data_IF_031266333737
#
_entry.id   IF_031266333737
#
_cell.length_a   1.000
_cell.length_b   1.000
_cell.length_c   1.000
_cell.angle_alpha   90.00
_cell.angle_beta   90.00
_cell.angle_gamma   90.00
#
_symmetry.space_group_name_H-M   'P 1'
#
loop_
_entity.id
_entity.type
_entity.pdbx_description
1 polymer ?
#
# COMPACT_ATOMS: atom_id res chain seq x y z
N UNK A 1 -18.09 -12.08 -9.19
CA UNK A 1 -16.92 -11.13 -9.26
C UNK A 1 -17.32 -10.50 -10.49
N UNK A 2 -17.29 -9.47 -10.43
CA UNK A 2 -17.56 -8.32 -11.68
C UNK A 2 -16.13 -7.57 -12.29
N UNK A 3 -15.49 -7.92 -12.83
CA UNK A 3 -14.79 -6.93 -13.92
C UNK A 3 -15.06 -5.81 -14.58
N UNK A 4 -14.88 -4.33 -14.34
CA UNK A 4 -15.42 -3.43 -14.92
C UNK A 4 -13.37 -2.78 -16.06
N UNK A 5 -13.82 -2.66 -16.99
CA UNK A 5 -12.84 -1.98 -18.15
C UNK A 5 -13.62 -1.19 -18.67
N UNK A 6 -12.23 0.55 -18.25
CA UNK A 6 -12.90 1.72 -19.10
C UNK A 6 -11.88 2.22 -20.04
N UNK A 7 -12.54 2.17 -21.12
CA UNK A 7 -11.38 2.42 -22.54
C UNK A 7 -11.52 4.23 -22.36
N UNK A 8 -9.76 3.96 -22.67
CA UNK A 8 -9.47 5.45 -22.43
C UNK A 8 -7.39 5.39 -22.35
N UNK A 9 -7.33 6.83 -22.68
CA UNK A 9 -5.69 6.63 -22.63
C UNK A 9 -5.79 6.90 -20.74
N UNK A 10 -4.71 6.16 -20.36
CA UNK A 10 -4.16 6.10 -19.09
C UNK A 10 -3.66 7.88 -18.35
N UNK A 11 -3.44 8.26 -17.22
CA UNK A 11 -2.68 9.64 -16.96
C UNK A 11 -1.02 9.03 -17.37
N UNK A 12 -0.24 7.58 -17.14
CA UNK A 12 0.83 7.12 -17.43
C UNK A 12 0.37 5.61 -17.68
N UNK A 13 1.32 5.21 -18.46
CA UNK A 13 1.35 3.62 -19.13
C UNK A 13 1.92 3.20 -17.94
N UNK A 14 1.57 1.68 -17.13
CA UNK A 14 1.91 0.51 -16.74
C UNK A 14 3.39 0.49 -17.69
N UNK A 15 4.38 -0.14 -17.50
CA UNK A 15 5.49 -1.10 -18.01
C UNK A 15 5.63 -1.71 -17.60
N UNK A 16 6.09 -1.90 -16.55
CA UNK A 16 6.32 -3.19 -15.53
C UNK A 16 5.21 -3.00 -14.18
N UNK A 17 4.76 -4.29 -13.78
CA UNK A 17 4.61 -4.71 -12.14
C UNK A 17 5.56 -6.07 -12.16
N UNK A 18 6.47 -5.76 -10.98
CA UNK A 18 7.27 -6.86 -10.40
C UNK A 18 6.67 -6.91 -8.90
N UNK A 19 6.74 -8.73 -8.24
CA UNK A 19 6.75 -8.69 -7.18
C UNK A 19 8.11 -9.07 -6.76
N UNK A 20 8.62 -7.86 -5.61
CA UNK A 20 9.57 -7.60 -4.76
C UNK A 20 10.40 -9.19 -4.37
N UNK A 21 9.26 -9.35 -3.44
CA UNK A 21 9.79 -10.70 -2.83
C UNK A 21 8.65 -11.74 -3.56
N UNK A 22 9.18 -12.90 -3.95
CA UNK A 22 8.22 -14.10 -4.25
C UNK A 22 7.57 -13.93 -2.82
N UNK A 23 6.63 -13.84 -2.61
CA UNK A 23 5.51 -14.77 -1.35
C UNK A 23 4.60 -15.93 -2.21
N UNK A 24 4.67 -17.13 -1.68
CA UNK A 24 3.94 -17.88 -2.26
C UNK A 24 2.23 -17.31 -1.12
N UNK A 25 0.92 -17.33 -1.90
CA UNK A 25 -0.43 -16.91 -1.68
C UNK A 25 0.02 -17.32 0.16
N UNK A 26 0.08 -18.00 0.27
CA UNK A 26 0.05 -18.75 1.73
C UNK A 26 0.90 -18.50 2.99
N UNK A 27 2.40 -18.05 2.50
CA UNK A 27 3.44 -17.54 3.56
C UNK A 27 2.97 -16.46 4.50
N UNK A 28 2.81 -16.71 5.37
CA UNK A 28 2.40 -15.47 6.40
C UNK A 28 3.39 -15.91 7.33
N UNK A 29 5.13 -15.41 7.57
CA UNK A 29 5.77 -15.37 8.26
C UNK A 29 5.64 -14.54 9.56
N UNK A 30 6.55 -15.17 11.00
CA UNK A 30 6.35 -14.18 11.55
C UNK A 30 6.81 -13.05 11.83
N UNK A 31 7.09 -12.10 13.13
CA UNK A 31 7.66 -10.88 13.18
C UNK A 31 9.26 -11.35 13.43
N UNK A 32 9.44 -12.22 13.94
CA UNK A 32 11.04 -12.83 14.55
C UNK A 32 11.34 -13.23 12.62
N UNK A 33 10.88 -14.15 11.89
CA UNK A 33 11.38 -14.59 10.72
C UNK A 33 11.75 -13.06 9.86
N UNK A 34 10.71 -12.30 9.71
CA UNK A 34 11.18 -10.98 9.45
C UNK A 34 12.13 -10.55 9.94
N UNK A 35 12.24 -10.10 11.02
CA UNK A 35 12.40 -9.36 12.17
C UNK A 35 14.70 -9.87 11.42
N UNK A 36 14.65 -10.77 11.68
CA UNK A 36 15.89 -11.73 11.00
C UNK A 36 16.16 -12.01 9.64
N UNK A 37 15.85 -11.42 9.07
CA UNK A 37 16.01 -11.80 7.39
C UNK A 37 15.58 -12.95 6.61
N UNK A 38 14.70 -13.80 7.65
CA UNK A 38 14.65 -14.83 6.75
C UNK A 38 13.57 -14.70 6.29
N UNK A 39 12.56 -14.04 5.91
CA UNK A 39 11.85 -13.42 4.83
C UNK A 39 12.27 -12.05 4.33
N UNK A 40 12.03 -11.74 3.18
CA UNK A 40 11.92 -10.12 2.87
C UNK A 40 13.05 -10.00 2.92
N UNK A 41 14.23 -10.76 2.99
CA UNK A 41 15.80 -10.27 2.76
C UNK A 41 15.94 -9.58 1.94
N UNK A 42 17.17 -8.29 1.81
CA UNK A 42 17.77 -7.79 0.46
C UNK A 42 17.73 -8.21 -0.65
N UNK A 43 17.25 -7.41 -1.56
CA UNK A 43 17.19 -7.92 -2.96
C UNK A 43 17.75 -6.70 -3.54
N UNK A 44 18.66 -7.17 -5.05
CA UNK A 44 18.79 -6.10 -5.49
C UNK A 44 17.94 -6.20 -7.10
N UNK A 45 17.29 -4.88 -7.34
CA UNK A 45 16.47 -5.19 -8.81
C UNK A 45 16.84 -4.11 -9.46
N UNK A 46 17.07 -4.27 -10.85
CA UNK A 46 17.37 -3.50 -12.17
C UNK A 46 15.83 -2.69 -11.96
N UNK A 47 15.95 -1.57 -12.13
CA UNK A 47 14.66 -0.78 -12.74
C UNK A 47 14.91 -0.42 -14.19
N UNK A 48 13.81 -0.61 -14.96
CA UNK A 48 13.21 -0.31 -16.52
C UNK A 48 14.10 0.45 -16.93
N UNK A 49 14.79 0.41 -17.64
CA UNK A 49 15.70 1.64 -18.27
C UNK A 49 14.60 2.64 -19.29
N UNK A 50 13.09 1.65 -19.81
CA UNK A 50 12.19 2.80 -20.55
C UNK A 50 11.26 3.49 -19.75
N UNK A 51 11.24 3.69 -18.17
CA UNK A 51 10.00 4.01 -17.60
C UNK A 51 10.74 5.09 -16.79
N UNK A 52 10.11 6.16 -16.57
CA UNK A 52 10.33 7.67 -15.96
C UNK A 52 10.04 7.72 -14.47
N UNK A 53 8.82 6.91 -13.80
CA UNK A 53 8.39 6.90 -12.49
C UNK A 53 8.25 5.33 -12.13
N UNK A 54 8.65 5.52 -10.77
CA UNK A 54 8.96 4.12 -9.95
C UNK A 54 8.04 4.61 -8.97
N UNK A 55 6.98 3.33 -8.60
CA UNK A 55 6.88 3.30 -7.13
C UNK A 55 6.38 1.54 -6.25
N UNK A 56 6.93 1.79 -4.91
CA UNK A 56 6.43 0.12 -4.40
C UNK A 56 5.20 0.39 -3.23
N UNK A 57 4.52 -0.34 -4.35
CA UNK A 57 3.29 -0.55 -3.57
C UNK A 57 3.18 -1.64 -3.01
N UNK A 58 2.88 -1.40 -1.87
CA UNK A 58 2.89 -2.20 -0.05
C UNK A 58 1.30 -2.77 0.18
N UNK A 59 1.11 -3.92 0.38
CA UNK A 59 0.01 -4.47 1.19
C UNK A 59 0.27 -5.18 2.27
N UNK A 60 0.05 -4.70 3.22
CA UNK A 60 0.16 -5.65 4.82
C UNK A 60 -0.69 -5.74 5.39
N UNK A 61 -1.17 -7.28 5.84
CA UNK A 61 -2.06 -7.34 7.02
C UNK A 61 -1.59 -8.19 8.20
N UNK A 62 -1.62 -7.80 9.27
CA UNK A 62 -1.35 -8.59 10.52
C UNK A 62 -2.03 -9.55 11.24
N UNK A 63 -1.40 -10.33 11.57
CA UNK A 63 -2.64 -11.56 12.08
C UNK A 63 -1.90 -12.18 13.54
N UNK A 64 -2.50 -13.47 13.94
CA UNK A 64 -2.38 -13.92 15.16
C UNK A 64 -2.58 -12.41 16.58
N UNK A 65 -2.75 -13.00 17.90
CA UNK A 65 -3.16 -11.89 18.40
C UNK A 65 -2.05 -10.68 19.37
N UNK A 66 -0.95 -10.71 18.67
CA UNK A 66 -0.20 -9.28 18.66
C UNK A 66 -0.05 -8.82 17.46
N UNK A 67 0.02 -9.78 16.28
CA UNK A 67 0.50 -9.08 14.96
C UNK A 67 -1.20 -8.66 14.25
N UNK A 68 -2.19 -8.55 15.35
CA UNK A 68 -3.66 -8.20 14.28
C UNK A 68 -3.81 -7.19 15.36
N UNK A 69 -3.57 -6.93 16.47
CA UNK A 69 -4.16 -6.21 17.30
C UNK A 69 -3.33 -5.11 18.25
N UNK A 70 -2.19 -4.97 17.59
CA UNK A 70 -0.85 -3.86 18.13
C UNK A 70 -0.48 -3.40 16.56
N UNK A 71 -0.39 -2.34 16.81
CA UNK A 71 0.25 -1.12 16.07
C UNK A 71 1.96 -1.43 15.69
N UNK A 72 2.54 -1.98 14.50
CA UNK A 72 3.55 -1.86 14.12
C UNK A 72 4.41 -1.54 13.05
N UNK A 73 5.42 -0.64 13.29
CA UNK A 73 6.24 0.03 12.02
C UNK A 73 7.01 -0.85 10.86
N UNK A 74 5.92 -0.52 10.06
CA UNK A 74 7.29 -1.61 8.78
C UNK A 74 7.70 -0.80 8.17
N UNK A 75 9.01 -1.12 7.47
CA UNK A 75 9.85 -0.09 6.46
C UNK A 75 10.23 -0.77 5.38
N UNK A 76 10.13 0.12 4.03
CA UNK A 76 11.33 -0.48 3.08
C UNK A 76 12.58 0.24 2.96
N UNK A 77 13.45 -0.62 2.99
CA UNK A 77 14.48 0.50 2.47
C UNK A 77 14.97 0.75 1.43
N UNK A 78 15.58 1.73 0.64
CA UNK A 78 16.13 2.15 -0.54
C UNK A 78 17.77 2.04 -0.59
N UNK A 79 18.24 1.39 -0.93
CA UNK A 79 20.11 1.19 -1.07
C UNK A 79 20.16 1.51 0.52
N UNK A 80 20.21 1.02 1.36
CA UNK A 80 20.29 0.90 2.80
C UNK A 80 19.97 2.93 3.43
N UNK A 81 19.90 3.34 2.30
CA UNK A 81 19.41 4.94 3.14
C UNK A 81 18.47 5.49 2.80
N UNK A 82 17.63 5.21 2.45
CA UNK A 82 16.06 6.05 2.15
C UNK A 82 15.27 5.33 2.84
N UNK A 83 14.48 5.36 4.26
CA UNK A 83 13.41 4.55 4.77
C UNK A 83 12.30 4.96 4.24
N UNK A 84 11.13 4.07 3.68
CA UNK A 84 9.99 4.63 3.69
C UNK A 84 9.16 3.71 4.66
N UNK A 85 8.81 3.93 6.11
CA UNK A 85 7.95 3.70 6.58
C UNK A 85 6.50 4.10 7.09
N UNK A 86 5.52 2.97 7.86
CA UNK A 86 4.28 3.38 7.91
C UNK A 86 3.93 2.51 8.66
N UNK A 87 3.02 3.20 10.31
CA UNK A 87 2.35 2.20 10.89
C UNK A 87 1.14 1.65 10.13
N UNK A 88 1.16 -0.06 10.66
CA UNK A 88 0.12 -0.42 9.82
C UNK A 88 -0.86 -0.88 10.68
N UNK A 89 -1.77 0.06 10.89
CA UNK A 89 -2.55 0.55 11.73
C UNK A 89 -4.07 0.98 11.22
N UNK A 90 -5.19 0.18 11.22
CA UNK A 90 -6.59 0.85 10.68
C UNK A 90 -7.50 1.07 11.76
N UNK A 91 -8.30 2.00 11.77
CA UNK A 91 -9.62 1.97 12.70
C UNK A 91 -10.51 1.58 12.10
N UNK A 92 -11.22 0.58 12.41
CA UNK A 92 -12.39 -0.52 12.26
C UNK A 92 -13.53 0.06 12.74
N UNK A 93 -13.59 0.51 13.87
CA UNK A 93 -15.10 1.27 14.19
C UNK A 93 -15.62 2.17 13.20
N UNK A 94 -15.15 3.02 11.99
CA UNK A 94 -15.27 3.49 10.75
C UNK A 94 -15.62 2.60 9.69
N UNK A 95 -15.55 1.43 9.66
CA UNK A 95 -16.00 0.49 9.09
C UNK A 95 -16.93 0.38 8.43
N UNK A 96 -17.20 0.68 6.84
CA UNK A 96 -18.79 1.04 6.32
C UNK A 96 -19.92 -0.05 6.15
N UNK A 97 -19.01 -1.22 6.31
CA UNK A 97 -19.74 -3.06 6.66
C UNK A 97 -20.36 -2.88 7.85
N UNK A 98 -21.37 -2.15 8.58
CA UNK A 98 -22.13 -2.51 9.64
C UNK A 98 -23.69 -2.85 9.55
N UNK A 99 -24.03 -3.63 10.53
CA UNK A 99 -23.07 -4.47 11.38
C UNK A 99 -22.34 -5.53 11.29
N UNK A 100 -21.57 -5.97 11.86
CA UNK A 100 -20.73 -7.50 11.31
C UNK A 100 -20.93 -8.12 12.90
N UNK A 101 -21.10 -8.96 12.91
CA UNK A 101 -20.36 -10.11 14.47
C UNK A 101 -19.23 -9.86 15.49
N UNK A 102 -19.09 -10.61 16.32
CA UNK A 102 -17.66 -10.50 17.20
C UNK A 102 -17.03 -8.90 17.13
N UNK A 103 -15.64 -9.04 16.84
CA UNK A 103 -14.60 -8.53 16.92
C UNK A 103 -14.59 -7.32 16.09
N UNK A 104 -15.76 -7.27 15.39
CA UNK A 104 -15.34 -6.50 13.86
C UNK A 104 -14.99 -4.41 14.49
N UNK A 105 -15.22 -4.34 15.15
CA UNK A 105 -14.87 -2.83 15.76
C UNK A 105 -13.51 -2.11 16.50
N UNK A 106 -12.89 -3.74 16.45
CA UNK A 106 -11.30 -3.53 16.95
C UNK A 106 -10.39 -3.06 15.82
N UNK A 107 -10.00 -2.04 16.17
CA UNK A 107 -8.84 -1.93 15.10
C UNK A 107 -7.85 -2.92 15.13
N UNK A 108 -7.22 -3.35 13.38
CA UNK A 108 -6.13 -3.60 13.10
C UNK A 108 -5.23 -3.36 12.19
N UNK A 109 -4.33 -4.39 12.46
CA UNK A 109 -2.88 -4.06 11.62
C UNK A 109 -3.19 -4.26 9.81
N UNK A 110 -3.53 -2.73 9.06
CA UNK A 110 -3.96 -2.88 7.78
C UNK A 110 -5.44 -3.55 7.12
N UNK A 111 -6.13 -3.59 7.74
CA UNK A 111 -7.57 -4.62 7.40
C UNK A 111 -8.47 -4.30 7.96
N UNK A 112 -9.65 -4.65 8.19
CA UNK A 112 -11.03 -4.39 8.93
C UNK A 112 -11.92 -5.48 7.98
N UNK A 113 -12.45 -6.17 8.82
CA UNK A 113 -13.77 -7.36 8.28
C UNK A 113 -14.39 -6.63 7.76
N UNK A 114 -14.08 -7.53 6.57
CA UNK A 114 -14.84 -7.28 5.00
C UNK A 114 -14.93 -5.80 4.25
N UNK A 115 -13.38 -5.60 4.56
CA UNK A 115 -12.45 -4.58 3.83
C UNK A 115 -11.58 -5.19 2.99
N UNK A 116 -11.22 -4.31 1.81
CA UNK A 116 -9.63 -3.99 1.23
C UNK A 116 -8.38 -4.47 2.30
N UNK A 117 -7.13 -4.80 2.43
CA UNK A 117 -5.91 -5.06 2.81
C UNK A 117 -5.95 -3.51 2.33
N UNK A 118 -5.28 -2.32 3.33
CA UNK A 118 -4.55 -1.08 3.07
C UNK A 118 -3.50 -1.35 2.04
N UNK A 119 -3.90 -0.44 0.90
CA UNK A 119 -2.52 -0.65 0.54
C UNK A 119 -1.70 1.26 0.06
N UNK A 120 -0.58 1.05 0.39
CA UNK A 120 0.06 2.07 0.00
C UNK A 120 1.29 2.18 -0.89
N UNK A 121 1.44 3.08 -1.60
CA UNK A 121 2.48 3.40 -2.50
C UNK A 121 3.05 4.07 -1.88
N UNK A 122 4.73 4.13 -2.06
CA UNK A 122 5.63 4.89 -1.96
C UNK A 122 6.60 5.33 -3.41
N UNK A 123 6.21 6.50 -3.33
CA UNK A 123 7.03 6.90 -4.57
C UNK A 123 8.83 7.01 -5.25
N UNK A 124 9.38 6.11 -5.16
CA UNK A 124 11.01 5.98 -5.05
C UNK A 124 11.42 7.17 -6.51
N UNK A 125 11.38 7.39 -6.94
CA UNK A 125 11.39 8.10 -8.99
C UNK A 125 12.25 9.04 -8.05
N UNK A 126 12.52 9.99 -7.21
CA UNK A 126 13.54 11.01 -6.88
C UNK A 126 14.63 10.72 -6.25
N UNK A 127 14.57 9.63 -5.86
CA UNK A 127 15.87 8.62 -5.28
C UNK A 127 17.00 7.58 -6.45
N UNK A 128 16.53 7.76 -7.41
CA UNK A 128 16.57 6.81 -8.75
C UNK A 128 16.83 7.33 -9.88
N UNK A 129 17.73 6.26 -10.75
CA UNK A 129 17.82 6.88 -11.78
C UNK A 129 17.34 5.47 -12.50
N UNK A 130 17.06 5.71 -13.87
CA UNK A 130 16.14 4.99 -15.29
C UNK A 130 17.39 3.87 -15.53
N UNK A 131 16.95 2.51 -15.33
CA UNK A 131 18.36 1.88 -15.40
C UNK A 131 19.00 1.18 -14.57
N UNK A 132 19.12 1.94 -13.31
CA UNK A 132 19.75 1.57 -11.97
C UNK A 132 19.54 0.39 -11.29
N UNK A 133 20.43 -0.43 -11.34
CA UNK A 133 20.24 -1.51 -9.81
C UNK A 133 20.07 -1.08 -8.28
N UNK A 134 18.99 -1.43 -7.92
CA UNK A 134 18.64 -0.44 -6.62
C UNK A 134 18.50 -2.06 -5.71
N UNK A 135 18.86 -1.51 -4.09
CA UNK A 135 18.54 -2.75 -3.60
C UNK A 135 17.65 -2.27 -2.39
N UNK A 136 16.69 -3.01 -2.50
CA UNK A 136 15.44 -2.88 -1.61
C UNK A 136 15.52 -4.34 -0.39
N UNK A 137 15.53 -3.32 0.57
CA UNK A 137 15.15 -4.01 2.44
C UNK A 137 13.94 -4.21 2.82
N UNK A 138 13.47 -5.14 3.60
CA UNK A 138 11.95 -5.19 4.20
C UNK A 138 12.66 -5.19 5.76
N UNK A 139 12.06 -4.27 6.56
CA UNK A 139 13.02 -4.45 7.91
C UNK A 139 11.65 -4.04 9.15
N UNK A 140 11.66 -4.53 10.10
CA UNK A 140 10.78 -4.52 11.38
C UNK A 140 11.61 -3.75 12.53
N UNK A 141 11.38 -3.06 13.68
CA UNK A 141 11.90 -3.15 14.79
C UNK A 141 12.37 -3.97 15.46
N UNK A 142 13.48 -4.07 15.95
CA UNK A 142 13.83 -5.08 16.71
C UNK A 142 13.04 -4.61 18.30
N UNK A 143 12.12 -5.90 19.06
CA UNK A 143 11.46 -5.65 20.12
C UNK A 143 12.49 -7.20 20.77
N UNK A 144 12.09 -7.01 22.30
CA UNK A 144 12.05 -7.91 22.90
C UNK A 144 11.29 -9.38 22.65
N UNK A 145 10.03 -9.05 22.67
CA UNK A 145 8.73 -10.02 22.42
C UNK A 145 8.31 -9.87 21.50
N UNK A 146 7.52 -10.37 20.13
CA UNK A 146 6.48 -10.48 19.37
C UNK A 146 5.21 -11.16 19.65
N UNK A 147 5.16 -12.26 20.38
CA UNK A 147 4.08 -12.84 20.78
C UNK A 147 3.80 -13.66 20.15
N UNK A 148 2.60 -14.09 19.55
CA UNK A 148 1.85 -14.48 18.36
C UNK A 148 1.32 -13.90 17.61
N UNK A 149 2.41 -13.42 17.11
CA UNK A 149 2.41 -11.83 15.56
C UNK A 149 3.05 -13.03 14.21
N UNK A 150 2.35 -12.62 13.18
CA UNK A 150 2.36 -13.01 11.64
C UNK A 150 1.70 -11.87 10.97
N UNK A 151 2.68 -11.77 9.63
CA UNK A 151 2.08 -10.94 8.42
C UNK A 151 1.96 -11.59 7.54
N UNK A 152 0.82 -11.06 6.51
CA UNK A 152 0.73 -11.37 4.85
C UNK A 152 1.40 -10.18 4.33
N UNK A 153 2.52 -10.12 3.93
CA UNK A 153 2.97 -9.20 2.95
C UNK A 153 2.98 -9.06 1.54
N UNK A 154 2.23 -8.22 0.52
CA UNK A 154 2.52 -8.38 -0.85
C UNK A 154 3.59 -6.94 -1.45
N UNK A 155 4.32 -7.03 -2.13
CA UNK A 155 5.43 -5.76 -2.29
C UNK A 155 5.99 -5.78 -3.38
N UNK A 156 5.33 -4.88 -4.42
CA UNK A 156 5.57 -4.54 -6.12
C UNK A 156 6.57 -3.64 -5.96
N UNK A 157 6.89 -3.37 -7.34
CA UNK A 157 7.96 -2.57 -8.05
C UNK A 157 7.02 -2.36 -9.16
N UNK A 158 6.50 -1.31 -9.24
CA UNK A 158 5.65 -0.82 -10.16
C UNK A 158 6.15 0.65 -11.12
N UNK A 159 6.63 0.15 -12.57
CA UNK A 159 7.05 1.00 -13.33
C UNK A 159 6.30 1.67 -14.31
N UNK A 160 6.64 3.18 -14.69
CA UNK A 160 5.29 3.52 -15.57
C UNK A 160 6.04 4.51 -16.20
N UNK A 161 5.42 4.96 -17.68
CA UNK A 161 5.63 5.80 -18.53
C UNK A 161 5.75 6.98 -18.19
N UNK A 162 6.30 7.80 -19.28
CA UNK A 162 6.26 9.29 -18.79
C UNK A 162 4.30 9.91 -18.69
N UNK A 163 4.33 10.96 -18.68
CA UNK A 163 2.23 11.40 -18.48
C UNK A 163 2.05 11.62 -20.10
N UNK A 164 1.01 10.82 -20.21
CA UNK A 164 -0.31 10.94 -21.36
C UNK A 164 -0.22 12.37 -21.70
N UNK A 165 -0.63 13.02 -20.75
CA UNK A 165 -0.97 14.31 -20.36
C UNK A 165 -0.46 15.29 -20.15
N UNK A 166 -0.09 16.51 -20.86
CA UNK A 166 0.52 17.81 -20.22
C UNK A 166 -0.41 18.59 -19.29
N UNK A 167 -1.96 18.80 -18.70
CA UNK A 167 -2.20 19.16 -17.83
C UNK A 167 -3.44 17.47 -17.56
N UNK A 168 -3.64 17.59 -16.55
CA UNK A 168 -4.75 16.73 -15.81
C UNK A 168 -4.36 16.27 -14.37
N UNK A 169 -5.63 16.49 -13.61
CA UNK A 169 -6.07 16.35 -12.43
C UNK A 169 -6.63 15.31 -12.08
N UNK A 170 -6.17 14.20 -11.52
CA UNK A 170 -7.12 13.19 -11.33
C UNK A 170 -7.49 13.36 -9.78
N UNK A 171 -8.88 12.79 -9.14
CA UNK A 171 -9.07 12.25 -8.05
C UNK A 171 -8.14 11.52 -7.27
N UNK A 172 -7.71 11.93 -6.33
CA UNK A 172 -7.03 10.94 -5.57
C UNK A 172 -8.01 10.41 -4.61
N UNK A 173 -8.47 11.05 -3.85
CA UNK A 173 -9.43 10.54 -2.56
C UNK A 173 -10.92 11.54 -2.37
N UNK A 174 -12.10 10.46 -2.27
CA UNK A 174 -12.99 11.47 -2.10
C UNK A 174 -13.17 10.96 -0.14
N UNK A 175 -12.83 12.25 0.37
CA UNK A 175 -12.93 12.54 1.95
C UNK A 175 -14.88 11.82 2.21
N UNK A 176 -15.20 12.68 1.32
CA UNK A 176 -17.24 13.03 1.96
C UNK A 176 -18.08 13.74 0.99
N UNK A 177 -18.83 13.58 0.70
CA UNK A 177 -19.50 12.44 0.62
C UNK A 177 -19.07 11.19 -0.23
N UNK A 178 -19.06 10.05 0.38
CA UNK A 178 -19.33 8.75 -0.07
C UNK A 178 -20.35 8.63 -0.85
N UNK A 179 -20.05 8.65 -2.25
CA UNK A 179 -21.67 7.85 -3.08
C UNK A 179 -22.12 6.30 -2.81
N UNK A 180 -21.42 5.18 -2.40
CA UNK A 180 -21.19 4.48 -2.60
C UNK A 180 -22.48 3.83 -1.31
N UNK A 181 -23.81 3.12 -1.89
CA UNK A 181 -24.87 2.77 -1.22
C UNK A 181 -24.48 1.94 0.20
N UNK A 182 -23.31 1.14 0.14
CA UNK A 182 -22.97 0.49 1.46
C UNK A 182 -23.00 1.44 2.42
N UNK A 183 -22.12 2.61 2.27
CA UNK A 183 -21.90 3.33 2.82
C UNK A 183 -22.33 4.49 3.78
N UNK A 184 -23.69 4.39 2.97
CA UNK A 184 -24.69 6.00 3.71
C UNK A 184 -25.21 5.24 4.97
N UNK A 185 -25.19 4.70 5.65
CA UNK A 185 -25.64 4.17 6.81
C UNK A 185 -24.50 5.33 7.84
N UNK A 186 -22.88 5.28 7.65
CA UNK A 186 -21.80 5.62 8.05
C UNK A 186 -21.54 6.94 7.69
N UNK A 187 -21.78 7.62 6.49
CA UNK A 187 -21.39 9.14 5.74
C UNK A 187 -22.26 9.68 6.96
N UNK A 188 -21.63 10.63 6.99
CA UNK A 188 -21.69 12.01 8.03
C UNK A 188 -22.73 12.75 7.09
N UNK A 189 -23.50 13.27 7.08
CA UNK A 189 -24.44 14.22 6.50
C UNK A 189 -23.23 15.18 5.96
N UNK A 190 -22.53 15.13 4.88
CA UNK A 190 -21.50 16.48 4.94
C UNK A 190 -22.45 17.43 3.65
N UNK A 191 -22.66 18.73 4.03
CA UNK A 191 -23.39 19.66 3.42
C UNK A 191 -22.36 19.96 2.47
N UNK A 192 -21.22 19.78 2.50
CA UNK A 192 -20.01 19.86 1.62
C UNK A 192 -19.09 18.65 1.01
N UNK A 193 -19.32 17.90 -0.28
CA UNK A 193 -18.17 17.19 -0.97
C UNK A 193 -16.74 17.82 -0.65
N UNK A 194 -15.75 16.72 0.11
CA UNK A 194 -14.46 17.05 0.80
C UNK A 194 -13.32 16.08 -0.35
N UNK A 195 -12.76 16.61 -1.41
CA UNK A 195 -11.80 15.38 -2.23
C UNK A 195 -10.38 16.27 -1.87
N UNK A 196 -9.86 15.25 -2.55
CA UNK A 196 -8.68 14.94 -2.39
C UNK A 196 -7.76 15.07 -4.28
N UNK A 197 -7.28 16.18 -4.45
CA UNK A 197 -6.61 15.82 -6.41
C UNK A 197 -5.29 15.93 -6.35
N UNK A 198 -5.18 15.01 -7.44
CA UNK A 198 -3.37 15.10 -7.62
C UNK A 198 -3.15 15.38 -8.96
N UNK A 199 -2.58 16.17 -9.43
CA UNK A 199 -1.48 16.24 -10.57
C UNK A 199 -1.11 14.87 -11.03
N UNK A 200 -1.32 14.51 -12.27
CA UNK A 200 -1.27 13.52 -12.86
C UNK A 200 -0.78 13.86 -14.32
N UNK A 201 -0.56 14.65 -14.64
CA UNK A 201 -0.21 15.56 -15.95
C UNK A 201 1.65 16.02 -15.73
N UNK A 202 1.86 16.25 -16.46
CA UNK A 202 3.43 17.05 -16.55
C UNK A 202 3.25 18.34 -16.13
N UNK A 203 2.92 19.49 -16.48
CA UNK A 203 2.94 20.61 -16.03
C UNK A 203 2.28 21.18 -14.76
N UNK A 204 2.77 21.81 -14.23
CA UNK A 204 1.72 22.35 -12.59
C UNK A 204 0.06 22.97 -13.17
N UNK A 205 -0.66 22.35 -12.28
CA UNK A 205 -2.24 22.54 -12.38
C UNK A 205 -2.61 24.23 -12.14
#
# INVERSE_FOLDING_TARGET
>A
IKFVFYEGTPPRDVKSIQQIWPSGSWVSPSYVDIMNDRYFAPVDITLDANSSMYKVRSAISGHGQQGEFIARTHTIKLNNAINFSRSVWRECATNPIYPQGGTWIYDRAGWCPGMAVDLKEFEITPNVTSGQTINLDYSLPVIASSGASNYRVNNQLVSYGAPNFSVDAAIDYIKSPSTRTEFQRLNPLCNEPVISIKNTGSNLL
#
